data_IF_931348257556
#
_entry.id   IF_931348257556
#
_cell.length_a   1.000
_cell.length_b   1.000
_cell.length_c   1.000
_cell.angle_alpha   90.00
_cell.angle_beta   90.00
_cell.angle_gamma   90.00
#
_symmetry.space_group_name_H-M   'P 1'
#
loop_
_entity.id
_entity.type
_entity.pdbx_description
1 polymer ?
#
# COMPACT_ATOMS: atom_id res chain seq x y z
N UNK A 1 -1.67 -11.37 9.75
CA UNK A 1 -1.65 -11.40 7.70
C UNK A 1 -2.56 -11.87 6.80
N UNK A 2 -2.54 -11.41 6.26
CA UNK A 2 -3.92 -11.55 5.45
C UNK A 2 -3.90 -12.42 4.22
N UNK A 3 -4.03 -13.52 4.17
CA UNK A 3 -3.98 -15.09 3.40
C UNK A 3 -4.39 -14.39 2.25
N UNK A 4 -5.99 -13.59 1.64
CA UNK A 4 -6.56 -13.53 0.63
C UNK A 4 -5.36 -12.48 -0.09
N UNK A 5 -5.02 -11.08 -0.09
CA UNK A 5 -4.23 -10.48 -0.86
C UNK A 5 -2.75 -10.46 -1.03
N UNK A 6 -2.02 -11.82 -0.03
CA UNK A 6 -1.17 -12.23 -0.25
C UNK A 6 -1.19 -13.59 -1.78
N UNK A 7 -2.22 -14.35 -1.67
CA UNK A 7 -2.50 -15.25 -2.62
C UNK A 7 -2.41 -14.11 -4.58
N UNK A 8 -3.12 -13.30 -4.07
CA UNK A 8 -3.22 -12.19 -5.32
C UNK A 8 -2.25 -11.78 -5.90
N UNK A 9 -1.81 -11.13 -4.76
CA UNK A 9 -0.11 -10.47 -4.73
C UNK A 9 0.74 -11.38 -5.60
N UNK A 10 0.61 -12.54 -5.07
CA UNK A 10 1.78 -13.54 -5.02
C UNK A 10 1.41 -13.92 -6.98
N UNK A 11 0.51 -14.26 -6.85
CA UNK A 11 0.15 -14.81 -8.66
C UNK A 11 0.52 -13.26 -9.42
N UNK A 12 0.30 -12.02 -9.29
CA UNK A 12 0.26 -11.07 -10.10
C UNK A 12 1.71 -10.75 -10.51
N UNK A 13 2.50 -11.11 -9.00
CA UNK A 13 3.27 -10.37 -9.03
C UNK A 13 4.98 -11.75 -9.71
N UNK A 14 4.65 -13.23 -9.79
CA UNK A 14 5.21 -14.18 -9.58
C UNK A 14 4.55 -15.20 -10.96
N UNK A 15 3.25 -14.95 -10.79
CA UNK A 15 2.61 -15.71 -12.25
C UNK A 15 2.39 -14.82 -13.58
N UNK A 16 1.63 -13.72 -13.17
CA UNK A 16 1.17 -12.93 -14.60
C UNK A 16 2.74 -11.87 -14.88
N UNK A 17 3.64 -11.56 -13.65
CA UNK A 17 4.20 -10.71 -13.96
C UNK A 17 4.36 -9.24 -14.63
N UNK A 18 3.09 -8.50 -13.49
CA UNK A 18 2.84 -7.80 -13.63
C UNK A 18 3.88 -6.34 -13.70
N UNK A 19 3.58 -5.21 -14.40
CA UNK A 19 4.86 -4.08 -13.76
C UNK A 19 4.48 -3.08 -12.99
N UNK A 20 2.89 -3.32 -12.46
CA UNK A 20 2.21 -2.04 -11.51
C UNK A 20 1.73 -2.61 -11.05
N UNK A 21 1.80 -2.15 -9.59
CA UNK A 21 0.64 -2.45 -8.33
C UNK A 21 -0.05 -1.31 -7.93
N UNK A 22 -1.38 -1.13 -8.31
CA UNK A 22 -1.94 0.27 -7.58
C UNK A 22 -2.84 0.16 -6.45
N UNK A 23 -2.20 0.64 -4.99
CA UNK A 23 -3.30 0.84 -4.01
C UNK A 23 -4.33 2.17 -4.00
N UNK A 24 -5.04 1.93 -4.43
CA UNK A 24 -6.28 2.79 -4.87
C UNK A 24 -7.38 2.87 -3.43
N UNK A 25 -7.05 3.98 -3.00
CA UNK A 25 -8.56 4.35 -1.76
C UNK A 25 -9.22 5.23 -2.63
N UNK A 26 -10.13 5.85 -1.73
CA UNK A 26 -11.47 6.64 -2.09
C UNK A 26 -12.20 7.47 -1.27
N UNK A 27 -11.97 9.02 -1.46
CA UNK A 27 -12.78 9.91 -0.21
C UNK A 27 -13.96 9.67 -0.21
N UNK A 28 -14.43 10.09 1.11
CA UNK A 28 -15.63 9.26 1.80
C UNK A 28 -15.45 8.03 2.41
N UNK A 29 -14.55 7.75 2.34
CA UNK A 29 -14.74 6.27 2.74
C UNK A 29 -15.20 5.75 4.11
N UNK A 30 -16.44 4.81 3.98
CA UNK A 30 -17.16 4.64 5.05
C UNK A 30 -16.47 4.20 6.05
N UNK A 31 -15.36 2.93 5.80
CA UNK A 31 -13.93 2.51 6.84
C UNK A 31 -13.58 3.37 7.97
N UNK A 32 -12.74 4.08 7.08
CA UNK A 32 -12.48 5.20 7.56
C UNK A 32 -12.98 6.07 7.86
N UNK A 33 -14.57 6.40 7.92
CA UNK A 33 -14.91 7.42 8.77
C UNK A 33 -15.73 6.66 9.94
N UNK A 34 -15.79 5.06 9.83
CA UNK A 34 -16.40 4.35 10.95
C UNK A 34 -15.04 4.18 12.44
N UNK A 35 -13.60 4.14 11.61
CA UNK A 35 -12.74 4.31 12.60
C UNK A 35 -12.31 5.66 12.94
N UNK A 36 -12.59 6.50 12.84
CA UNK A 36 -12.57 7.79 13.14
C UNK A 36 -13.71 7.78 14.57
N UNK A 37 -14.85 7.61 13.99
CA UNK A 37 -16.05 7.93 15.09
C UNK A 37 -15.90 6.83 16.14
N UNK A 38 -14.60 5.42 16.27
CA UNK A 38 -14.94 4.97 16.99
C UNK A 38 -16.25 3.84 17.13
N UNK A 39 -16.69 3.87 15.97
CA UNK A 39 -18.39 3.65 15.70
C UNK A 39 -18.21 1.60 15.52
N UNK A 40 -17.57 1.29 14.98
CA UNK A 40 -17.25 -0.33 14.65
C UNK A 40 -16.92 -1.46 16.56
N UNK A 41 -17.49 -2.82 16.15
CA UNK A 41 -17.08 -3.43 16.89
C UNK A 41 -16.87 -4.39 16.39
N UNK A 42 -16.69 -5.87 17.23
CA UNK A 42 -16.32 -7.65 16.93
C UNK A 42 -15.35 -7.39 15.73
N UNK A 43 -15.24 -8.62 14.72
CA UNK A 43 -14.22 -8.73 13.36
C UNK A 43 -14.41 -7.66 12.50
N UNK A 44 -15.32 -6.50 12.68
CA UNK A 44 -14.92 -5.80 11.73
C UNK A 44 -13.71 -4.56 12.19
N UNK A 45 -14.26 -4.47 13.54
CA UNK A 45 -13.09 -3.40 14.26
C UNK A 45 -11.73 -4.07 14.33
N UNK A 46 -11.43 -5.62 14.19
CA UNK A 46 -10.20 -6.28 14.34
C UNK A 46 -9.46 -5.98 12.90
N UNK A 47 -10.39 -5.85 11.81
CA UNK A 47 -9.94 -5.83 10.75
C UNK A 47 -9.55 -4.39 10.13
N UNK A 48 -10.22 -3.40 10.78
CA UNK A 48 -10.02 -1.83 10.78
C UNK A 48 -8.76 -1.67 11.51
N UNK A 49 -8.57 -2.59 12.12
CA UNK A 49 -7.19 -1.67 13.14
C UNK A 49 -5.89 -1.43 12.33
N UNK A 50 -5.78 -2.06 11.27
CA UNK A 50 -4.73 -1.81 10.19
C UNK A 50 -5.03 -0.54 9.57
N UNK A 51 -6.08 0.49 9.39
CA UNK A 51 -6.90 1.82 9.34
C UNK A 51 -5.99 2.53 10.62
N UNK A 52 -6.59 2.04 11.95
CA UNK A 52 -6.36 3.11 13.18
C UNK A 52 -4.59 2.98 13.43
N UNK A 53 -4.04 2.30 12.59
CA UNK A 53 -2.17 2.36 12.81
C UNK A 53 -2.26 3.89 12.02
N UNK A 54 -3.09 4.50 10.75
CA UNK A 54 -2.54 5.58 10.21
C UNK A 54 -3.65 6.97 10.43
N UNK A 55 -3.94 6.57 11.98
CA UNK A 55 -4.40 7.99 12.85
C UNK A 55 -3.36 8.45 13.45
N UNK A 56 -2.84 9.64 13.00
CA UNK A 56 -2.21 10.62 14.21
C UNK A 56 -2.33 10.88 15.63
N UNK A 57 -1.61 10.16 16.43
CA UNK A 57 -2.14 10.55 17.96
C UNK A 57 -2.43 11.74 18.34
N UNK A 58 -1.51 12.80 18.00
CA UNK A 58 -1.29 14.16 18.22
C UNK A 58 -1.71 15.49 17.36
N UNK A 59 -2.35 14.90 16.37
CA UNK A 59 -2.83 15.97 15.01
C UNK A 59 -4.26 15.51 14.67
N UNK A 60 -4.86 16.63 15.15
CA UNK A 60 -6.44 16.76 14.12
C UNK A 60 -5.75 16.98 12.44
N UNK A 61 -6.62 16.08 11.66
CA UNK A 61 -6.67 15.63 10.43
C UNK A 61 -8.00 15.80 9.74
N UNK A 62 -8.57 16.30 8.92
CA UNK A 62 -9.59 15.99 7.86
C UNK A 62 -9.86 14.46 7.65
N UNK A 63 -11.01 13.83 7.10
CA UNK A 63 -11.37 12.50 6.93
C UNK A 63 -10.64 12.39 5.53
N UNK A 64 -10.37 12.95 4.37
CA UNK A 64 -9.55 13.43 3.71
C UNK A 64 -8.22 13.26 3.43
N UNK A 65 -7.38 13.79 4.42
CA UNK A 65 -6.26 13.52 4.64
C UNK A 65 -6.14 12.00 5.41
N UNK A 66 -7.02 11.12 6.78
CA UNK A 66 -6.75 10.36 7.01
C UNK A 66 -6.66 8.88 5.70
N UNK A 67 -8.20 9.56 4.54
CA UNK A 67 -7.87 8.75 3.27
C UNK A 67 -6.33 8.26 2.59
N UNK A 68 -5.58 9.64 2.26
CA UNK A 68 -4.47 9.64 1.58
C UNK A 68 -3.64 9.27 2.54
N UNK A 69 -3.12 8.99 3.70
CA UNK A 69 -2.82 8.65 4.80
C UNK A 69 -2.54 6.72 4.69
N UNK A 70 -4.03 7.03 5.02
CA UNK A 70 -4.01 5.09 5.09
C UNK A 70 -3.82 4.49 3.74
N UNK A 71 -4.20 5.34 2.29
CA UNK A 71 -3.30 4.94 1.49
C UNK A 71 -1.74 4.99 0.78
N UNK A 72 -1.20 5.86 1.68
CA UNK A 72 0.16 6.07 1.50
C UNK A 72 0.95 4.88 2.89
N UNK A 73 0.17 4.31 3.56
CA UNK A 73 0.50 3.32 4.76
C UNK A 73 0.78 1.86 4.26
N UNK A 74 -0.43 1.65 3.10
CA UNK A 74 -0.93 0.25 2.45
C UNK A 74 0.30 0.34 1.32
N UNK A 75 0.45 1.60 0.50
CA UNK A 75 1.91 1.48 -0.12
C UNK A 75 2.97 1.09 0.84
N UNK A 76 3.69 1.66 1.88
CA UNK A 76 4.51 1.12 2.53
C UNK A 76 4.47 -0.42 3.21
N UNK A 77 3.49 -0.73 3.63
CA UNK A 77 2.77 -2.17 3.61
C UNK A 77 3.69 -2.88 2.56
N UNK A 78 3.20 -2.75 1.16
CA UNK A 78 3.22 -3.53 0.14
C UNK A 78 4.79 -3.79 -0.48
N UNK A 79 5.21 -2.51 0.35
CA UNK A 79 6.68 -2.00 0.01
C UNK A 79 7.61 -2.88 0.98
N UNK A 80 7.37 -3.66 1.76
CA UNK A 80 7.55 -4.27 2.73
C UNK A 80 7.13 -5.95 2.77
N UNK A 81 6.40 -6.01 1.63
CA UNK A 81 6.25 -7.32 1.76
C UNK A 81 7.34 -8.52 0.79
N UNK A 82 7.14 -9.59 1.50
CA UNK A 82 8.55 -10.31 0.80
C UNK A 82 8.42 -11.05 -0.42
N UNK A 83 7.30 -11.18 -1.05
CA UNK A 83 6.99 -11.40 -2.42
C UNK A 83 7.44 -9.85 -3.37
N UNK A 84 7.13 -8.54 -3.12
CA UNK A 84 7.34 -7.47 -3.27
C UNK A 84 8.84 -7.29 -3.24
N UNK A 85 9.55 -7.45 -2.45
CA UNK A 85 11.00 -7.69 -1.74
C UNK A 85 11.42 -8.72 -2.91
N UNK A 86 11.47 -9.80 -2.73
CA UNK A 86 12.15 -10.71 -3.61
C UNK A 86 12.19 -10.79 -5.10
N UNK A 87 10.90 -9.99 -5.55
CA UNK A 87 10.56 -9.87 -6.91
C UNK A 87 11.92 -8.90 -7.16
N UNK A 88 11.85 -7.61 -6.33
CA UNK A 88 12.81 -6.54 -6.96
C UNK A 88 14.50 -7.06 -6.87
N UNK A 89 14.60 -7.70 -5.69
CA UNK A 89 15.90 -8.77 -5.34
C UNK A 89 16.57 -9.50 -6.72
N UNK A 90 15.10 -9.89 -7.81
CA UNK A 90 15.63 -10.87 -8.85
C UNK A 90 15.40 -10.07 -10.14
N UNK A 91 15.89 -8.27 -9.95
CA UNK A 91 16.04 -7.45 -10.52
C UNK A 91 14.44 -7.03 -11.78
N UNK A 92 12.99 -7.67 -10.93
CA UNK A 92 12.33 -6.95 -11.77
C UNK A 92 11.93 -5.68 -11.86
N UNK A 93 11.12 -5.39 -13.01
CA UNK A 93 10.59 -3.59 -12.99
C UNK A 93 8.84 -3.78 -12.34
N UNK A 94 8.89 -3.50 -11.32
CA UNK A 94 7.71 -3.64 -10.60
C UNK A 94 7.92 -2.21 -9.58
N UNK A 95 6.26 -1.85 -9.88
CA UNK A 95 6.11 -0.14 -9.48
C UNK A 95 4.88 -0.53 -8.27
N UNK A 96 4.73 0.15 -7.68
CA UNK A 96 4.18 0.08 -6.40
C UNK A 96 3.41 1.95 -6.37
N UNK A 97 1.95 2.21 -6.37
CA UNK A 97 1.46 3.84 -7.06
C UNK A 97 0.53 3.44 -5.71
N UNK A 98 0.34 5.05 -4.96
CA UNK A 98 -0.78 5.56 -4.18
C UNK A 98 -1.54 6.24 -5.04
N UNK A 99 -2.92 6.50 -5.35
CA UNK A 99 -4.15 7.00 -6.04
C UNK A 99 -5.25 7.42 -4.96
N UNK A 100 -5.75 7.87 -4.94
CA UNK A 100 -7.04 8.13 -4.28
C UNK A 100 -7.85 8.46 -5.01
N UNK A 101 -9.10 8.47 -5.54
CA UNK A 101 -10.23 8.03 -6.69
C UNK A 101 -11.23 8.84 -5.74
N UNK A 102 -12.01 9.93 -6.23
CA UNK A 102 -12.51 10.76 -5.77
C UNK A 102 -14.23 10.69 -6.57
N UNK A 103 -14.95 9.86 -5.70
CA UNK A 103 -16.65 10.04 -5.68
C UNK A 103 -17.65 10.82 -6.23
N UNK A 104 -16.97 12.53 -5.89
CA UNK A 104 -17.97 13.59 -6.24
C UNK A 104 -17.40 13.73 -7.66
N UNK A 105 -16.21 13.63 -8.46
CA UNK A 105 -16.14 13.91 -9.43
C UNK A 105 -15.54 12.96 -10.66
N UNK A 106 -15.30 12.06 -9.94
CA UNK A 106 -14.68 11.06 -10.45
C UNK A 106 -13.44 11.17 -10.98
N UNK A 107 -12.82 11.83 -10.72
CA UNK A 107 -11.06 12.04 -10.54
C UNK A 107 -10.35 11.47 -9.73
N UNK A 108 -9.14 11.12 -10.80
CA UNK A 108 -8.08 10.62 -10.03
C UNK A 108 -6.85 10.85 -9.52
N UNK A 109 -6.65 11.41 -8.26
CA UNK A 109 -5.26 11.95 -7.53
C UNK A 109 -4.26 10.91 -7.76
N UNK A 110 -3.19 11.67 -7.93
CA UNK A 110 -1.45 10.29 -7.72
C UNK A 110 -1.12 11.28 -6.31
N UNK A 111 -0.92 10.68 -5.49
CA UNK A 111 -0.33 10.84 -4.36
C UNK A 111 0.92 10.85 -3.86
N UNK A 112 1.89 10.63 -5.03
CA UNK A 112 3.06 10.89 -5.31
C UNK A 112 3.89 10.00 -4.50
N UNK A 113 3.51 8.66 -4.21
CA UNK A 113 4.04 8.10 -3.34
C UNK A 113 4.67 6.94 -4.26
N UNK A 114 4.81 6.68 -5.20
CA UNK A 114 5.03 5.80 -5.60
C UNK A 114 6.31 5.15 -5.63
N UNK A 115 6.58 3.70 -5.30
CA UNK A 115 8.07 2.87 -5.19
C UNK A 115 8.10 2.06 -6.14
N UNK A 116 9.61 1.95 -6.23
CA UNK A 116 10.69 1.15 -7.21
C UNK A 116 11.65 0.47 -6.24
N UNK A 117 11.85 -0.89 -6.99
CA UNK A 117 13.11 -1.51 -6.05
C UNK A 117 14.16 -0.65 -6.31
N UNK A 118 15.21 -0.73 -5.31
CA UNK A 118 16.90 0.16 -5.82
C UNK A 118 17.45 -0.64 -6.69
N UNK A 119 17.94 -0.57 -7.62
CA UNK A 119 18.36 -1.32 -8.79
C UNK A 119 19.54 -1.87 -7.76
N UNK A 120 19.75 -3.03 -8.00
CA UNK A 120 20.24 -4.11 -7.39
C UNK A 120 21.94 -3.81 -7.47
N UNK A 121 22.34 -3.97 -6.42
CA UNK A 121 23.91 -3.46 -6.02
C UNK A 121 24.82 -4.12 -6.92
N UNK A 122 25.14 -3.68 -7.67
CA UNK A 122 26.48 -4.67 -8.43
C UNK A 122 27.15 -4.53 -7.45
N UNK A 123 26.80 -6.85 -7.04
CA UNK A 123 28.00 -7.55 -6.11
C UNK A 123 29.25 -7.08 -7.12
N UNK A 124 30.17 -6.13 -6.33
CA UNK A 124 31.65 -6.38 -7.04
C UNK A 124 31.98 -7.86 -6.68
N UNK A 125 31.60 -8.79 -7.95
CA UNK A 125 32.13 -10.23 -7.37
C UNK A 125 33.81 -10.03 -7.37
N UNK A 126 34.43 -9.40 -6.61
CA UNK A 126 35.98 -9.73 -6.50
C UNK A 126 36.27 -10.79 -7.37
N UNK A 127 36.86 -10.46 -8.25
CA UNK A 127 37.72 -11.58 -9.53
C UNK A 127 39.09 -11.18 -8.60
N UNK A 128 39.53 -12.49 -8.07
CA UNK A 128 41.00 -12.93 -7.63
C UNK A 128 42.12 -12.28 -8.46
N UNK A 129 42.82 -11.71 -7.00
CA UNK A 129 44.62 -12.16 -8.11
C UNK A 129 44.96 -13.08 -7.07
#
# INVERSE_FOLDING_TARGET
TDMNLMCVLQYAVEVLKVRHIIVCGHYGCGGIAAVRKDAVTGMLEHWLENVRVSVPKHRRISLNELCELNVKRQVENLVHNTIVQKAWDRGRKLYIHGWIYSISDGLIKDLKVTRTGAPAREHHRNKGK
#
